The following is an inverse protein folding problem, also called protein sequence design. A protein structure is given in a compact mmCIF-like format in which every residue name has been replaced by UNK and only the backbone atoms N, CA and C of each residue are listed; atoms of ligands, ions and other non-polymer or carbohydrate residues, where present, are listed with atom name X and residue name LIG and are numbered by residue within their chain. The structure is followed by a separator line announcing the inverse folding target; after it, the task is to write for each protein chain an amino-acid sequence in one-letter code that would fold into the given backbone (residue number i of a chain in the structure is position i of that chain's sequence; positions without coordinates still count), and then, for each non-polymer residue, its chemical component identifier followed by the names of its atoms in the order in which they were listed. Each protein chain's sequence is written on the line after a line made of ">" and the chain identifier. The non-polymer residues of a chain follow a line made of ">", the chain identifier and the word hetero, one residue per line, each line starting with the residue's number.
data_IF_417750576403
#
_entry.id   IF_417750576403
#
_cell.length_a   1.000
_cell.length_b   1.000
_cell.length_c   1.000
_cell.angle_alpha   90.00
_cell.angle_beta   90.00
_cell.angle_gamma   90.00
#
_symmetry.space_group_name_H-M   'P 1'
#
loop_
_entity.id
_entity.type
_entity.pdbx_description
1 polymer ?
#
# COMPACT_ATOMS: atom_id res chain seq x y z
N UNK A 1 -15.80 -25.35 38.89
CA UNK A 1 -14.92 -24.14 38.58
C UNK A 1 -13.57 -24.27 37.38
N UNK A 2 -13.62 -23.19 36.90
CA UNK A 2 -12.45 -22.80 36.17
C UNK A 2 -11.46 -24.33 35.59
N UNK A 3 -11.61 -24.12 33.96
CA UNK A 3 -11.13 -24.27 33.32
C UNK A 3 -9.90 -24.70 33.36
N UNK A 4 -9.32 -26.04 32.80
CA UNK A 4 -7.82 -26.55 33.30
C UNK A 4 -6.97 -25.64 31.86
N UNK A 5 -5.75 -25.58 32.26
CA UNK A 5 -4.78 -25.24 32.20
C UNK A 5 -3.74 -25.97 30.44
N UNK A 6 -3.24 -24.85 29.95
CA UNK A 6 -2.35 -25.71 28.97
C UNK A 6 -2.86 -25.55 27.62
N UNK A 7 -2.28 -25.37 26.29
CA UNK A 7 -1.18 -25.80 25.83
C UNK A 7 -0.43 -24.73 24.54
N UNK A 8 0.73 -24.09 24.17
CA UNK A 8 1.37 -23.94 23.07
C UNK A 8 1.12 -24.33 21.87
N UNK A 9 0.94 -23.79 20.48
CA UNK A 9 1.56 -24.42 19.48
C UNK A 9 1.80 -23.76 18.30
N UNK A 10 2.50 -23.83 17.80
CA UNK A 10 2.87 -23.37 16.31
C UNK A 10 2.81 -21.94 16.09
N UNK A 11 3.65 -21.39 15.22
CA UNK A 11 4.95 -21.63 14.24
C UNK A 11 4.78 -22.34 13.13
N UNK A 12 4.93 -21.50 11.87
CA UNK A 12 5.52 -21.53 10.34
C UNK A 12 4.81 -21.73 9.31
N UNK A 13 4.62 -21.69 8.66
CA UNK A 13 4.34 -22.80 7.04
C UNK A 13 3.17 -22.11 6.48
N UNK A 14 3.26 -21.00 5.18
CA UNK A 14 3.34 -21.47 4.00
C UNK A 14 3.36 -20.24 3.20
N UNK A 15 5.36 -20.18 2.64
CA UNK A 15 5.71 -19.24 1.76
C UNK A 15 4.53 -20.06 0.69
N UNK A 16 3.93 -19.62 -0.08
CA UNK A 16 3.53 -20.31 -1.75
C UNK A 16 4.05 -19.82 -2.44
N UNK A 17 5.46 -20.05 -3.11
CA UNK A 17 5.73 -20.04 -4.20
C UNK A 17 5.90 -21.99 -5.04
N UNK A 18 4.38 -21.57 -5.69
CA UNK A 18 4.50 -22.89 -6.37
C UNK A 18 4.77 -22.78 -7.47
N UNK A 19 5.60 -23.69 -8.13
CA UNK A 19 6.39 -23.97 -9.38
C UNK A 19 5.71 -23.68 -9.88
N UNK A 20 5.76 -22.80 -11.44
CA UNK A 20 4.90 -23.06 -12.91
C UNK A 20 5.21 -24.67 -13.26
N UNK A 21 4.40 -25.18 -13.02
CA UNK A 21 3.56 -26.07 -14.13
C UNK A 21 3.69 -25.93 -15.72
N UNK A 22 4.18 -26.24 -16.39
CA UNK A 22 3.65 -25.65 -18.03
C UNK A 22 2.32 -26.74 -18.38
N UNK A 23 1.49 -26.42 -17.92
CA UNK A 23 0.07 -26.68 -18.88
C UNK A 23 -0.63 -26.37 -19.65
N UNK A 24 0.42 -26.51 -20.95
CA UNK A 24 -0.48 -26.25 -22.33
C UNK A 24 -2.05 -26.36 -22.49
N UNK A 25 -2.79 -24.83 -22.01
CA UNK A 25 -4.16 -24.87 -22.51
C UNK A 25 -4.80 -24.75 -23.63
N UNK A 26 -5.06 -25.55 -24.45
CA UNK A 26 -6.07 -25.47 -25.49
C UNK A 26 -7.07 -24.41 -25.10
N UNK A 27 -6.74 -22.66 -25.67
CA UNK A 27 -8.09 -21.94 -25.67
C UNK A 27 -8.79 -22.15 -26.59
N UNK A 28 -10.00 -23.00 -26.39
CA UNK A 28 -11.22 -22.81 -26.94
C UNK A 28 -11.32 -21.29 -26.31
N UNK A 29 -12.32 -20.39 -26.67
CA UNK A 29 -12.50 -19.01 -26.07
C UNK A 29 -14.44 -19.30 -25.57
N UNK A 30 -14.03 -19.71 -23.85
CA UNK A 30 -15.07 -19.92 -23.53
C UNK A 30 -15.31 -18.26 -22.73
N UNK A 31 -16.34 -17.49 -23.16
CA UNK A 31 -16.94 -16.22 -22.86
C UNK A 31 -17.19 -16.55 -21.42
N UNK A 32 -16.36 -17.31 -20.33
CA UNK A 32 -17.18 -16.98 -18.97
C UNK A 32 -16.40 -15.68 -18.61
N UNK A 33 -17.56 -15.46 -17.70
CA UNK A 33 -16.57 -14.28 -17.21
C UNK A 33 -16.24 -14.52 -15.90
N UNK A 34 -15.19 -14.18 -16.25
CA UNK A 34 -14.27 -14.62 -14.55
C UNK A 34 -14.15 -13.23 -13.71
N UNK A 35 -14.93 -14.06 -12.51
CA UNK A 35 -14.75 -12.52 -11.88
C UNK A 35 -13.21 -11.85 -11.60
N UNK A 36 -13.39 -10.59 -11.28
CA UNK A 36 -12.34 -9.63 -11.49
C UNK A 36 -10.80 -10.10 -10.93
N UNK A 37 -9.67 -10.43 -10.66
CA UNK A 37 -8.89 -10.80 -10.03
C UNK A 37 -8.42 -9.41 -8.82
N UNK A 38 -8.37 -9.83 -7.45
CA UNK A 38 -7.60 -9.16 -6.73
C UNK A 38 -7.08 -7.87 -7.12
N UNK A 39 -5.92 -8.18 -8.10
CA UNK A 39 -5.39 -6.99 -8.66
C UNK A 39 -6.09 -6.01 -9.64
N UNK A 40 -7.37 -6.19 -9.90
CA UNK A 40 -8.62 -5.58 -10.71
C UNK A 40 -8.93 -4.88 -9.77
N UNK A 41 -10.17 -5.58 -8.58
CA UNK A 41 -10.58 -5.11 -7.28
C UNK A 41 -9.56 -3.93 -7.00
N UNK A 42 -8.35 -3.70 -6.72
CA UNK A 42 -7.33 -2.82 -5.75
C UNK A 42 -7.25 -1.36 -6.20
N UNK A 43 -7.21 -1.96 -7.95
CA UNK A 43 -7.13 -0.63 -9.06
C UNK A 43 -8.46 0.18 -9.33
N UNK A 44 -9.53 -0.87 -9.42
CA UNK A 44 -10.99 -0.04 -9.34
C UNK A 44 -11.26 0.83 -8.16
N UNK A 45 -10.52 0.64 -6.71
CA UNK A 45 -10.90 0.87 -5.58
C UNK A 45 -9.76 2.39 -5.19
N UNK A 46 -8.58 2.48 -5.67
CA UNK A 46 -7.96 3.32 -6.08
C UNK A 46 -8.49 4.70 -6.94
N UNK A 47 -8.88 4.05 -8.41
CA UNK A 47 -9.24 4.84 -9.61
C UNK A 47 -11.07 5.27 -8.77
N UNK A 48 -11.30 4.72 -8.07
CA UNK A 48 -13.30 5.21 -7.88
C UNK A 48 -13.02 6.26 -7.00
N UNK A 49 -12.32 6.37 -5.96
CA UNK A 49 -11.97 7.14 -5.27
C UNK A 49 -12.84 6.67 -3.63
N UNK A 50 -14.12 5.97 -3.94
CA UNK A 50 -14.81 5.56 -3.01
C UNK A 50 -14.56 5.23 -1.39
N UNK A 51 -13.31 4.89 -1.30
CA UNK A 51 -12.45 4.74 0.20
C UNK A 51 -11.76 6.25 0.09
N UNK A 52 -12.58 7.84 -0.48
CA UNK A 52 -11.96 8.56 0.24
C UNK A 52 -13.16 9.11 0.76
N UNK A 53 -12.70 10.12 2.11
CA UNK A 53 -13.66 10.83 2.94
C UNK A 53 -14.97 11.24 2.30
N UNK A 54 -15.72 11.29 2.30
CA UNK A 54 -16.80 11.91 1.70
C UNK A 54 -16.87 13.53 2.47
N UNK A 55 -16.22 13.74 3.60
CA UNK A 55 -16.37 15.23 4.14
C UNK A 55 -15.48 16.12 2.95
N UNK A 56 -16.17 16.80 2.63
CA UNK A 56 -14.76 18.27 2.16
C UNK A 56 -13.82 18.78 3.31
N UNK A 57 -12.79 19.03 2.70
CA UNK A 57 -11.31 19.37 3.66
C UNK A 57 -11.55 20.62 3.76
N UNK A 58 -11.94 21.39 3.31
CA UNK A 58 -11.45 22.91 2.99
C UNK A 58 -10.47 23.28 3.64
N UNK A 59 -9.58 24.50 3.01
CA UNK A 59 -8.54 25.02 3.31
C UNK A 59 -8.90 26.55 3.35
N UNK A 60 -8.63 27.33 4.64
CA UNK A 60 -8.83 28.77 4.64
C UNK A 60 -8.00 29.74 3.47
N UNK A 61 -8.20 30.53 2.83
CA UNK A 61 -6.89 31.40 1.94
C UNK A 61 -5.76 31.26 1.72
N UNK A 62 -5.67 31.83 3.55
CA UNK A 62 -4.39 32.36 4.41
C UNK A 62 -3.63 31.32 4.70
N UNK A 63 -4.62 30.09 4.91
CA UNK A 63 -3.68 28.78 5.43
C UNK A 63 -3.39 28.09 3.88
N UNK A 64 -3.67 28.65 2.31
CA UNK A 64 -3.34 28.18 1.51
C UNK A 64 -2.24 28.45 0.59
N UNK A 65 -2.19 30.29 1.10
CA UNK A 65 -1.36 31.22 0.59
C UNK A 65 0.35 30.58 1.60
N UNK A 66 -0.22 30.42 2.42
CA UNK A 66 1.38 29.72 3.66
C UNK A 66 2.12 28.70 3.20
N UNK A 67 0.90 27.68 2.24
CA UNK A 67 1.14 26.21 2.43
C UNK A 67 2.32 26.91 0.40
N UNK A 68 1.49 27.42 -0.78
CA UNK A 68 1.90 28.10 -1.52
C UNK A 68 3.12 28.79 -1.65
N UNK A 69 3.71 29.60 -0.63
CA UNK A 69 4.92 30.05 -0.14
C UNK A 69 5.82 29.12 0.35
N UNK A 70 5.37 28.24 0.79
CA UNK A 70 6.17 27.44 1.48
C UNK A 70 6.75 26.18 0.44
N UNK A 71 6.03 26.19 -0.55
CA UNK A 71 6.03 25.04 -1.46
C UNK A 71 6.95 25.95 -2.48
N UNK A 72 7.12 27.39 -2.81
CA UNK A 72 7.72 27.75 -3.71
C UNK A 72 9.43 27.63 -2.79
N UNK A 73 9.74 28.09 -1.72
CA UNK A 73 10.70 27.90 -0.95
C UNK A 73 11.41 26.56 -0.69
N UNK A 74 10.94 25.54 -1.11
CA UNK A 74 11.81 24.00 -1.16
C UNK A 74 12.24 24.32 -2.22
N UNK A 75 12.00 24.86 -3.51
CA UNK A 75 13.53 24.94 -4.78
C UNK A 75 14.15 25.68 -4.37
N UNK A 76 13.98 26.89 -3.41
CA UNK A 76 15.48 27.32 -2.98
C UNK A 76 16.51 26.74 -2.44
N UNK A 77 16.08 25.26 -1.98
CA UNK A 77 17.45 24.44 -1.52
C UNK A 77 18.03 23.37 -2.60
N UNK A 78 18.92 23.41 -2.88
CA UNK A 78 19.67 22.27 -4.21
C UNK A 78 19.22 21.15 -3.03
N UNK A 79 19.04 20.06 -4.64
CA UNK A 79 18.62 18.50 -4.30
C UNK A 79 20.37 17.95 -3.37
N UNK A 80 20.47 17.61 -2.16
CA UNK A 80 21.50 16.78 -1.82
C UNK A 80 22.03 15.86 -2.63
N UNK A 81 23.20 15.91 -3.02
CA UNK A 81 24.01 14.78 -3.53
C UNK A 81 23.91 13.18 -2.91
N UNK A 82 24.07 13.16 -1.56
CA UNK A 82 23.48 12.06 -0.78
C UNK A 82 22.67 12.61 0.65
N UNK A 83 21.75 11.52 0.68
CA UNK A 83 21.50 11.48 1.86
C UNK A 83 21.09 11.47 3.40
N UNK A 84 21.60 12.26 3.84
CA UNK A 84 22.23 12.05 5.19
C UNK A 84 21.75 10.98 6.38
N UNK A 85 22.78 10.11 7.03
CA UNK A 85 22.17 9.21 8.14
C UNK A 85 22.96 9.81 9.20
N UNK A 86 22.04 10.10 10.04
CA UNK A 86 22.21 10.42 11.40
C UNK A 86 22.61 9.09 12.16
N UNK A 87 23.68 8.22 12.17
CA UNK A 87 23.93 7.35 12.53
C UNK A 87 24.19 7.44 14.20
N UNK A 88 23.20 7.25 15.03
CA UNK A 88 23.23 7.50 16.67
C UNK A 88 24.88 6.63 17.07
N UNK A 89 25.40 7.96 17.84
CA UNK A 89 26.24 7.34 18.34
C UNK A 89 26.39 6.16 19.70
N UNK A 90 26.28 5.07 19.88
CA UNK A 90 26.29 4.73 20.55
C UNK A 90 26.81 5.01 21.42
N UNK A 91 26.40 5.38 22.92
CA UNK A 91 27.66 5.70 23.74
C UNK A 91 28.10 4.68 25.02
#
# INVERSE_FOLDING_TARGET
>A
MKRIIMLMLSGLFSMNNAMADDVQTTLTPSIEAHAPSSTQQWLDLQRSGKSASPQAQPISGEVMDKVHKRYLKSFEKPIPEFYEHETPISR
#
